data_IF_350721094243
#
_entry.id   IF_350721094243
#
_cell.length_a   1.000
_cell.length_b   1.000
_cell.length_c   1.000
_cell.angle_alpha   90.00
_cell.angle_beta   90.00
_cell.angle_gamma   90.00
#
_symmetry.space_group_name_H-M   'P 1'
#
loop_
_entity.id
_entity.type
_entity.pdbx_description
1 polymer ?
#
# COMPACT_ATOMS: atom_id res chain seq x y z
N UNK A 1 -17.25 -11.23 -20.29
CA UNK A 1 -19.19 -11.57 -20.02
C UNK A 1 -19.28 -10.90 -18.41
N UNK A 2 -18.46 -10.83 -17.36
CA UNK A 2 -18.44 -10.82 -16.45
C UNK A 2 -18.99 -9.41 -15.57
N UNK A 3 -19.02 -8.33 -16.07
CA UNK A 3 -19.33 -6.90 -15.99
C UNK A 3 -21.01 -6.67 -16.53
N UNK A 4 -21.52 -7.76 -17.49
CA UNK A 4 -22.79 -7.68 -17.58
C UNK A 4 -23.76 -8.00 -16.50
N UNK A 5 -23.47 -9.21 -15.57
CA UNK A 5 -24.23 -9.54 -14.22
C UNK A 5 -23.71 -8.43 -13.22
N UNK A 6 -22.93 -7.87 -12.92
CA UNK A 6 -22.50 -6.78 -12.08
C UNK A 6 -23.36 -5.68 -12.13
N UNK A 7 -23.80 -5.26 -13.67
CA UNK A 7 -24.48 -3.94 -13.88
C UNK A 7 -25.96 -4.57 -13.56
N UNK A 8 -26.27 -5.81 -13.56
CA UNK A 8 -27.69 -6.53 -13.35
C UNK A 8 -28.22 -6.06 -11.70
N UNK A 9 -26.85 -6.54 -11.31
CA UNK A 9 -27.45 -6.31 -9.65
C UNK A 9 -27.46 -5.34 -9.26
N UNK A 10 -26.37 -4.17 -9.78
CA UNK A 10 -26.90 -2.66 -9.35
C UNK A 10 -28.16 -2.33 -9.63
N UNK A 11 -28.82 -2.78 -10.93
CA UNK A 11 -29.62 -2.27 -11.13
C UNK A 11 -30.94 -2.63 -10.84
N UNK A 12 -30.68 -3.68 -9.88
CA UNK A 12 -31.87 -4.48 -9.44
C UNK A 12 -31.81 -4.01 -7.49
N UNK A 13 -30.91 -3.16 -7.06
CA UNK A 13 -30.69 -3.49 -5.57
C UNK A 13 -30.97 -1.50 -5.36
N UNK A 14 -30.40 -0.62 -6.62
CA UNK A 14 -30.59 0.70 -6.23
C UNK A 14 -31.54 0.93 -7.98
N UNK A 15 -32.21 2.09 -7.18
CA UNK A 15 -33.24 2.97 -8.74
C UNK A 15 -32.67 3.96 -9.70
N UNK A 16 -31.18 2.78 -10.19
CA UNK A 16 -30.82 3.44 -11.30
C UNK A 16 -31.13 2.91 -12.63
N UNK A 17 -30.87 3.67 -13.81
CA UNK A 17 -30.68 3.37 -15.37
C UNK A 17 -29.91 2.03 -15.92
N UNK A 18 -30.02 1.53 -16.78
CA UNK A 18 -28.96 0.78 -16.81
C UNK A 18 -27.54 1.30 -17.46
N UNK A 19 -28.14 2.27 -18.35
CA UNK A 19 -26.50 3.53 -18.15
C UNK A 19 -25.85 3.73 -16.77
N UNK A 20 -26.70 4.51 -15.78
CA UNK A 20 -25.85 5.01 -14.90
C UNK A 20 -25.52 3.51 -13.94
N UNK A 21 -25.83 2.30 -14.06
CA UNK A 21 -25.15 1.41 -13.50
C UNK A 21 -23.77 0.69 -14.13
N UNK A 22 -24.00 0.80 -15.37
CA UNK A 22 -22.66 0.50 -16.52
C UNK A 22 -21.78 1.76 -15.69
N UNK A 23 -22.05 3.27 -15.58
CA UNK A 23 -21.45 4.30 -15.09
C UNK A 23 -20.53 3.93 -13.92
N UNK A 24 -21.67 3.74 -12.82
CA UNK A 24 -21.45 3.15 -11.51
C UNK A 24 -19.74 2.51 -11.50
N UNK A 25 -20.18 1.06 -12.56
CA UNK A 25 -19.15 -0.01 -12.15
C UNK A 25 -17.68 0.94 -13.05
N UNK A 26 -17.91 1.19 -14.16
CA UNK A 26 -16.79 1.97 -14.89
C UNK A 26 -15.67 2.77 -13.81
N UNK A 27 -16.87 3.90 -13.53
CA UNK A 27 -16.05 4.65 -11.80
C UNK A 27 -15.08 3.81 -11.29
N UNK A 28 -15.61 2.68 -10.77
CA UNK A 28 -15.64 2.24 -9.19
C UNK A 28 -14.13 1.19 -9.89
N UNK A 29 -13.10 1.11 -10.86
CA UNK A 29 -12.19 0.70 -10.81
C UNK A 29 -11.23 1.71 -10.73
N UNK A 30 -11.24 1.47 -8.86
CA UNK A 30 -9.92 2.35 -7.96
C UNK A 30 -8.84 2.09 -8.59
N UNK A 31 -8.06 3.07 -8.73
CA UNK A 31 -6.77 2.56 -9.33
C UNK A 31 -6.21 2.72 -8.07
N UNK A 32 -5.28 1.51 -8.32
CA UNK A 32 -4.61 1.08 -6.76
C UNK A 32 -3.37 2.18 -7.03
N UNK A 33 -3.66 2.72 -6.27
CA UNK A 33 -2.25 3.81 -5.42
C UNK A 33 -1.49 2.95 -5.51
N UNK A 34 -0.49 3.77 -6.21
CA UNK A 34 1.14 3.17 -6.31
C UNK A 34 1.72 2.85 -4.94
N UNK A 35 2.07 2.03 -4.34
CA UNK A 35 2.30 1.36 -3.11
C UNK A 35 4.44 2.06 -3.36
N UNK A 36 4.04 2.76 -2.04
CA UNK A 36 5.42 3.37 -1.65
C UNK A 36 6.47 2.25 -1.31
N UNK A 37 7.36 2.02 -2.22
CA UNK A 37 8.59 1.10 -2.12
C UNK A 37 9.69 1.78 -1.85
N UNK A 38 9.88 1.38 -0.33
CA UNK A 38 11.52 2.28 -0.27
C UNK A 38 12.61 1.18 -0.94
N UNK A 39 13.64 2.54 -1.03
CA UNK A 39 15.04 1.83 -1.76
C UNK A 39 15.91 1.41 -0.97
N UNK A 40 16.85 0.68 -0.86
CA UNK A 40 18.15 0.09 -0.08
C UNK A 40 18.57 1.39 0.53
N UNK A 41 18.48 2.59 -0.30
CA UNK A 41 19.18 3.73 0.48
C UNK A 41 18.02 4.09 1.54
N UNK A 42 17.33 4.53 1.42
CA UNK A 42 15.93 5.18 2.06
C UNK A 42 16.11 4.10 2.98
N UNK A 43 16.25 2.83 3.05
CA UNK A 43 16.17 2.16 4.52
C UNK A 43 16.98 2.02 4.90
N UNK A 44 18.47 2.42 4.46
CA UNK A 44 19.49 2.61 5.43
C UNK A 44 19.50 3.86 6.37
N UNK A 45 18.94 5.00 5.76
CA UNK A 45 18.35 6.21 6.27
C UNK A 45 18.00 6.06 7.48
N UNK A 46 16.20 5.19 7.41
CA UNK A 46 15.40 4.85 8.37
C UNK A 46 16.02 4.05 9.53
N UNK A 47 16.98 3.26 9.22
CA UNK A 47 17.96 2.61 10.07
C UNK A 47 18.59 3.26 11.21
N UNK A 48 19.18 4.41 10.31
CA UNK A 48 19.82 5.43 10.81
C UNK A 48 18.92 6.34 12.29
N UNK A 49 18.07 6.57 11.61
CA UNK A 49 17.14 7.40 12.23
C UNK A 49 16.41 6.60 13.48
N UNK A 50 16.27 5.68 13.38
CA UNK A 50 15.83 4.49 14.42
C UNK A 50 17.30 4.63 15.68
N UNK A 51 18.49 4.61 14.47
CA UNK A 51 19.41 3.87 16.05
C UNK A 51 19.55 5.31 16.48
N UNK A 52 19.46 6.63 16.50
CA UNK A 52 19.25 8.04 16.75
C UNK A 52 18.44 8.24 17.92
N UNK A 53 16.90 7.29 18.06
CA UNK A 53 16.34 7.02 18.65
C UNK A 53 15.07 7.36 18.39
N UNK A 54 14.77 7.92 17.04
CA UNK A 54 13.38 8.23 16.61
C UNK A 54 12.49 6.88 16.69
N UNK A 55 11.31 7.21 16.81
CA UNK A 55 10.23 6.35 17.03
C UNK A 55 10.07 6.02 15.63
N UNK A 56 9.02 4.74 15.42
CA UNK A 56 8.88 4.21 14.21
C UNK A 56 7.44 5.01 13.64
N UNK A 57 6.79 5.58 14.60
CA UNK A 57 5.66 6.24 14.21
C UNK A 57 5.92 7.77 13.56
N UNK A 58 7.42 9.00 14.32
CA UNK A 58 7.91 9.85 13.45
C UNK A 58 8.05 9.51 12.24
N UNK A 59 9.09 8.84 12.42
CA UNK A 59 9.58 7.96 10.83
C UNK A 59 8.45 7.84 9.85
N UNK A 60 7.82 6.89 10.11
CA UNK A 60 6.46 6.70 9.22
C UNK A 60 6.11 7.89 8.69
N UNK A 61 5.38 9.25 9.49
CA UNK A 61 5.07 10.07 8.92
C UNK A 61 5.69 10.80 8.28
N UNK A 62 7.22 10.97 8.34
CA UNK A 62 8.13 11.37 7.40
C UNK A 62 8.09 11.06 6.03
N UNK A 63 7.98 9.82 6.13
CA UNK A 63 7.91 9.24 4.31
C UNK A 63 6.32 8.89 4.11
N UNK A 64 5.69 9.20 4.94
CA UNK A 64 3.99 9.15 4.54
C UNK A 64 3.58 7.02 4.72
N UNK A 65 4.37 6.31 5.26
CA UNK A 65 4.28 4.70 5.75
C UNK A 65 3.78 4.94 7.27
N UNK A 66 2.91 3.84 7.34
CA UNK A 66 2.75 3.42 8.94
C UNK A 66 4.01 2.89 9.77
N UNK A 67 3.73 3.25 10.95
CA UNK A 67 4.60 2.71 11.42
C UNK A 67 5.18 1.38 11.33
N UNK A 68 4.29 0.86 11.81
CA UNK A 68 3.81 -0.97 11.47
C UNK A 68 4.26 -1.56 9.56
N UNK A 69 4.31 -1.05 8.95
CA UNK A 69 4.92 -1.04 7.83
C UNK A 69 6.73 -0.64 7.57
N UNK A 70 7.25 0.49 8.47
CA UNK A 70 8.35 0.65 8.86
C UNK A 70 8.70 -0.55 9.61
N UNK A 71 8.38 -1.06 10.75
CA UNK A 71 8.84 -2.19 11.35
C UNK A 71 9.41 -3.25 11.08
N UNK A 72 8.60 -3.37 10.17
CA UNK A 72 8.27 -4.74 9.28
C UNK A 72 9.43 -4.40 8.10
N UNK A 73 9.43 -3.40 7.50
CA UNK A 73 10.72 -3.49 6.22
C UNK A 73 11.97 -3.41 7.04
N UNK A 74 12.31 -2.70 8.32
CA UNK A 74 13.57 -2.77 8.78
C UNK A 74 14.03 -4.26 9.21
N UNK A 75 12.85 -4.47 9.83
CA UNK A 75 13.18 -6.61 10.32
C UNK A 75 13.88 -7.19 9.06
N UNK A 76 13.34 -7.06 7.66
CA UNK A 76 13.72 -7.67 6.70
C UNK A 76 14.78 -7.37 5.92
N UNK A 77 15.06 -5.53 6.07
CA UNK A 77 16.55 -5.41 5.89
C UNK A 77 17.54 -5.96 6.57
N UNK A 78 17.69 -5.95 8.34
CA UNK A 78 18.67 -6.13 9.11
C UNK A 78 18.44 -8.44 8.91
N UNK A 79 17.38 -8.93 8.75
CA UNK A 79 18.03 -10.10 8.13
C UNK A 79 19.19 -10.12 6.41
N UNK A 80 18.72 -9.56 6.05
CA UNK A 80 18.99 -9.30 4.73
C UNK A 80 20.66 -9.46 4.78
N UNK A 81 20.79 -8.26 5.58
CA UNK A 81 22.09 -7.55 5.69
C UNK A 81 22.91 -9.09 6.51
N UNK A 82 22.35 -9.59 7.39
CA UNK A 82 23.02 -10.42 8.13
C UNK A 82 23.51 -11.82 7.29
N UNK A 83 22.46 -12.06 6.16
CA UNK A 83 22.91 -13.37 5.40
C UNK A 83 23.60 -12.98 4.35
N UNK A 84 24.12 -11.68 4.32
CA UNK A 84 25.04 -10.95 3.40
C UNK A 84 26.33 -10.78 4.17
N UNK A 85 26.83 -11.01 5.26
CA UNK A 85 27.76 -11.43 6.04
C UNK A 85 28.24 -12.39 6.92
N UNK A 86 27.42 -13.16 6.54
CA UNK A 86 27.87 -15.01 7.27
C UNK A 86 28.35 -15.56 5.60
N UNK A 87 28.09 -14.95 4.89
CA UNK A 87 28.58 -15.89 2.98
C UNK A 87 29.46 -15.38 3.00
#
# INVERSE_FOLDING_TARGET
MEENWYALFIATQVPVTVEQAFVALHKSKRTKKKRYVPNDTELFEMQELRDEGMSYEKIGSMYGVSAEAIRMRLRKFRKKREMRVGA
#
